data_IF_122276316942
#
_entry.id   IF_122276316942
#
_cell.length_a   1.000
_cell.length_b   1.000
_cell.length_c   1.000
_cell.angle_alpha   90.00
_cell.angle_beta   90.00
_cell.angle_gamma   90.00
#
_symmetry.space_group_name_H-M   'P 1'
#
loop_
_entity.id
_entity.type
_entity.pdbx_description
1 polymer ?
#
# COMPACT_ATOMS: atom_id res chain seq x y z
N UNK A 1 -13.44 26.69 -6.00
CA UNK A 1 -12.56 26.05 -5.46
C UNK A 1 -11.87 25.48 -6.25
N UNK A 2 -10.30 25.41 -6.63
CA UNK A 2 -9.33 25.54 -7.04
C UNK A 2 -9.00 23.77 -7.15
N UNK A 3 -8.41 23.50 -8.67
CA UNK A 3 -7.93 22.04 -8.34
C UNK A 3 -7.09 21.66 -7.51
N UNK A 4 -5.68 22.62 -6.95
CA UNK A 4 -5.40 22.68 -6.01
C UNK A 4 -5.31 22.19 -4.96
N UNK A 5 -6.58 22.82 -4.33
CA UNK A 5 -7.37 22.51 -3.55
C UNK A 5 -8.05 21.13 -3.24
N UNK A 6 -8.72 20.65 -4.37
CA UNK A 6 -8.90 19.24 -4.26
C UNK A 6 -8.47 18.01 -4.62
N UNK A 7 -6.70 18.56 -4.80
CA UNK A 7 -5.59 17.46 -4.97
C UNK A 7 -5.09 17.34 -3.19
N UNK A 8 -5.06 18.27 -2.36
CA UNK A 8 -4.41 17.94 -1.47
C UNK A 8 -5.36 17.83 -0.25
N UNK A 9 -6.94 17.87 -0.44
CA UNK A 9 -8.06 17.03 0.27
C UNK A 9 -8.06 16.06 -0.17
N UNK A 10 -7.32 15.48 -1.41
CA UNK A 10 -7.58 14.16 -2.16
C UNK A 10 -8.92 13.58 -2.65
N UNK A 11 -9.71 14.72 -2.73
CA UNK A 11 -11.42 14.76 -3.54
C UNK A 11 -11.14 14.23 -4.88
N UNK A 12 -12.13 13.02 -5.26
CA UNK A 12 -12.36 12.90 -6.49
C UNK A 12 -12.19 14.63 -7.62
N UNK A 13 -11.46 14.37 -8.12
CA UNK A 13 -11.41 15.19 -9.69
C UNK A 13 -11.68 14.42 -10.43
N UNK A 14 -12.72 15.13 -11.25
CA UNK A 14 -12.80 14.61 -12.85
C UNK A 14 -11.82 14.79 -13.75
N UNK A 15 -10.82 14.10 -13.45
CA UNK A 15 -9.59 14.25 -14.71
C UNK A 15 -9.66 14.01 -16.12
N UNK A 16 -10.64 13.31 -16.74
CA UNK A 16 -11.57 12.87 -18.31
C UNK A 16 -11.77 14.03 -18.58
N UNK A 17 -12.88 14.99 -17.73
CA UNK A 17 -13.96 16.11 -18.44
C UNK A 17 -13.06 17.37 -18.74
N UNK A 18 -11.70 17.19 -17.68
CA UNK A 18 -10.70 18.27 -17.08
C UNK A 18 -10.15 18.34 -18.25
N UNK A 19 -9.17 17.02 -18.88
CA UNK A 19 -8.62 16.72 -19.96
C UNK A 19 -9.34 17.22 -21.09
N UNK A 20 -10.87 16.68 -21.71
CA UNK A 20 -11.26 16.82 -22.58
C UNK A 20 -11.89 18.45 -23.10
N UNK A 21 -12.07 19.29 -22.12
CA UNK A 21 -12.18 20.57 -21.44
C UNK A 21 -10.85 21.05 -22.34
N UNK A 22 -9.51 20.99 -21.71
CA UNK A 22 -8.74 21.24 -22.10
C UNK A 22 -7.80 21.61 -23.46
N UNK A 23 -8.24 20.00 -24.24
CA UNK A 23 -7.90 19.87 -25.69
C UNK A 23 -8.75 20.46 -26.36
N UNK A 24 -9.94 20.25 -26.43
CA UNK A 24 -10.95 21.29 -27.16
C UNK A 24 -10.84 22.74 -27.02
N UNK A 25 -10.57 23.30 -25.84
CA UNK A 25 -9.90 24.40 -26.08
C UNK A 25 -8.33 25.10 -26.42
N UNK A 26 -7.55 24.44 -26.60
CA UNK A 26 -6.83 24.30 -27.47
C UNK A 26 -6.28 24.38 -28.65
N UNK A 27 -7.69 23.18 -29.30
CA UNK A 27 -8.18 23.03 -30.71
C UNK A 27 -8.75 24.23 -31.03
N UNK A 28 -9.74 24.94 -30.25
CA UNK A 28 -10.71 26.12 -31.00
C UNK A 28 -9.79 27.50 -30.75
N UNK A 29 -8.61 28.16 -31.73
CA UNK A 29 -7.78 28.84 -31.09
C UNK A 29 -8.62 30.44 -31.29
N UNK A 30 -10.02 30.83 -30.26
CA UNK A 30 -9.91 31.93 -30.18
C UNK A 30 -8.94 32.96 -29.20
N UNK A 31 -8.48 33.95 -29.62
CA UNK A 31 -7.36 34.46 -29.07
C UNK A 31 -8.26 35.43 -27.98
N UNK A 32 -7.75 35.05 -26.80
CA UNK A 32 -8.17 35.78 -25.21
C UNK A 32 -8.60 35.16 -24.73
N UNK A 33 -7.71 35.78 -23.03
CA UNK A 33 -7.92 35.11 -21.54
C UNK A 33 -7.63 33.78 -21.52
N UNK A 34 -6.25 33.27 -21.99
CA UNK A 34 -5.64 31.92 -21.29
C UNK A 34 -5.62 32.13 -19.70
N UNK A 35 -6.27 31.55 -18.88
CA UNK A 35 -6.19 31.36 -18.12
C UNK A 35 -5.34 30.77 -17.05
N UNK A 36 -3.78 31.19 -16.86
CA UNK A 36 -2.87 30.24 -16.71
C UNK A 36 -2.85 28.82 -15.27
N UNK A 37 -4.23 28.85 -14.97
CA UNK A 37 -3.88 27.65 -13.89
C UNK A 37 -3.78 26.43 -14.63
N UNK A 38 -4.09 26.39 -15.50
CA UNK A 38 -4.14 24.70 -16.33
C UNK A 38 -2.22 24.50 -16.82
N UNK A 39 -2.26 24.89 -17.58
CA UNK A 39 -0.41 25.05 -17.94
C UNK A 39 0.20 24.23 -16.95
N UNK A 40 0.47 24.67 -15.54
CA UNK A 40 1.18 24.38 -14.18
C UNK A 40 0.75 22.63 -14.33
N UNK A 41 -0.47 22.67 -14.29
CA UNK A 41 -0.75 21.40 -13.52
C UNK A 41 -0.01 20.18 -14.52
N UNK A 42 -0.49 20.29 -16.04
CA UNK A 42 -0.17 19.36 -16.85
C UNK A 42 1.32 19.45 -17.76
N UNK A 43 1.74 20.58 -17.13
CA UNK A 43 3.66 20.84 -17.06
C UNK A 43 3.65 19.33 -16.12
N UNK A 44 3.47 19.73 -14.85
CA UNK A 44 3.88 18.81 -13.58
C UNK A 44 3.56 17.80 -14.00
N UNK A 45 2.21 17.04 -14.52
CA UNK A 45 1.63 15.66 -14.99
C UNK A 45 2.43 14.81 -16.02
N UNK A 46 3.19 15.61 -16.71
CA UNK A 46 4.04 15.22 -18.20
C UNK A 46 5.06 15.46 -17.98
N UNK A 47 6.05 16.48 -16.55
CA UNK A 47 7.09 15.91 -16.32
C UNK A 47 7.59 15.19 -15.26
N UNK A 48 6.45 14.66 -14.92
CA UNK A 48 6.41 12.96 -14.18
C UNK A 48 6.64 12.35 -14.85
N UNK A 49 5.99 11.89 -15.79
CA UNK A 49 6.34 11.02 -17.17
C UNK A 49 7.36 11.27 -18.32
N UNK A 50 8.31 12.07 -17.94
CA UNK A 50 9.43 12.19 -19.16
C UNK A 50 9.12 12.67 -20.08
N UNK A 51 7.62 13.23 -20.38
CA UNK A 51 7.85 13.76 -21.86
C UNK A 51 8.10 14.34 -22.44
N UNK A 52 9.33 15.60 -22.96
CA UNK A 52 10.05 16.18 -23.45
C UNK A 52 8.90 17.23 -24.08
N UNK A 53 9.00 18.21 -23.14
CA UNK A 53 8.45 19.90 -23.41
C UNK A 53 9.54 20.37 -23.98
N UNK A 54 8.63 21.50 -24.96
CA UNK A 54 8.97 22.23 -25.74
C UNK A 54 10.21 23.24 -24.80
N UNK A 55 11.72 23.80 -25.62
CA UNK A 55 12.59 24.54 -24.85
C UNK A 55 11.62 25.83 -24.55
N UNK A 56 11.33 26.18 -23.73
CA UNK A 56 10.51 27.54 -22.94
C UNK A 56 11.27 27.73 -21.44
N UNK A 57 11.20 29.28 -20.97
CA UNK A 57 12.33 29.41 -19.55
C UNK A 57 10.53 29.87 -18.62
N UNK A 58 10.97 28.93 -17.75
CA UNK A 58 9.25 29.00 -16.61
C UNK A 58 9.23 30.13 -16.69
N UNK A 59 7.56 30.17 -16.62
CA UNK A 59 6.28 31.19 -15.78
C UNK A 59 5.75 31.93 -17.22
N UNK A 60 5.78 31.90 -18.09
CA UNK A 60 5.65 32.83 -19.24
C UNK A 60 5.14 32.47 -20.59
N UNK A 61 3.77 32.48 -20.70
CA UNK A 61 3.04 32.01 -21.54
C UNK A 61 3.14 30.79 -22.78
N UNK A 62 4.38 30.44 -22.85
CA UNK A 62 5.11 29.09 -23.77
C UNK A 62 5.04 28.14 -23.26
N UNK A 63 4.83 27.75 -22.16
CA UNK A 63 5.03 26.42 -21.49
C UNK A 63 3.46 25.60 -21.52
N UNK A 64 2.35 26.31 -22.91
CA UNK A 64 1.47 25.32 -23.03
C UNK A 64 1.68 24.87 -24.06
N UNK A 65 1.01 23.68 -24.08
CA UNK A 65 0.89 22.23 -24.69
C UNK A 65 0.25 23.38 -26.41
N UNK A 66 0.91 23.11 -27.19
CA UNK A 66 0.45 24.03 -28.38
C UNK A 66 -0.24 22.79 -29.38
N UNK A 67 -0.74 23.33 -30.25
CA UNK A 67 -1.24 22.14 -31.05
C UNK A 67 -0.48 21.32 -32.00
N UNK A 68 0.46 21.48 -31.79
CA UNK A 68 1.85 20.91 -32.53
C UNK A 68 2.19 19.58 -31.70
N UNK A 69 1.98 20.25 -30.14
CA UNK A 69 2.33 18.94 -29.56
C UNK A 69 0.80 17.57 -29.65
N UNK A 70 -0.12 18.39 -29.43
CA UNK A 70 -0.99 17.45 -29.79
C UNK A 70 -1.16 16.69 -30.95
N UNK A 71 -0.79 17.36 -31.84
CA UNK A 71 -0.92 16.57 -33.06
C UNK A 71 0.44 15.34 -33.10
N UNK A 72 1.75 15.21 -32.70
CA UNK A 72 2.62 15.01 -32.05
C UNK A 72 1.86 13.35 -31.80
N UNK A 73 1.65 13.95 -30.92
CA UNK A 73 0.25 13.04 -29.83
C UNK A 73 -0.70 12.15 -30.52
N UNK A 74 -1.17 12.36 -32.06
CA UNK A 74 -2.14 11.61 -32.86
C UNK A 74 -3.36 12.29 -32.20
N UNK A 75 -3.37 13.08 -31.24
CA UNK A 75 -4.80 14.22 -30.57
C UNK A 75 -6.00 14.71 -31.69
N UNK A 76 -5.27 15.28 -32.55
CA UNK A 76 -5.91 16.24 -33.77
C UNK A 76 -4.52 16.16 -35.27
N UNK A 77 -5.29 16.23 -35.76
CA UNK A 77 -4.41 16.32 -37.76
C UNK A 77 -3.62 17.21 -37.42
N UNK A 78 -2.59 17.63 -37.96
CA UNK A 78 -1.50 18.03 -38.05
C UNK A 78 -1.93 18.79 -39.31
N UNK A 79 -1.70 20.19 -39.47
CA UNK A 79 -2.03 21.25 -40.21
C UNK A 79 -1.48 21.37 -41.71
N UNK A 80 -0.21 20.51 -41.62
CA UNK A 80 0.89 20.34 -43.22
C UNK A 80 0.52 19.44 -43.55
N UNK A 81 0.03 18.63 -43.11
CA UNK A 81 0.25 16.79 -43.90
C UNK A 81 -1.28 17.00 -44.25
N UNK A 82 -1.19 15.98 -45.90
CA UNK A 82 -1.79 15.07 -46.71
C UNK A 82 -2.40 14.21 -46.10
N UNK A 83 -3.65 13.42 -46.23
CA UNK A 83 -4.14 12.69 -45.61
C UNK A 83 -3.22 11.22 -45.80
N UNK A 84 -2.81 10.80 -44.27
CA UNK A 84 -1.92 9.37 -44.76
C UNK A 84 -2.38 9.50 -43.48
N UNK A 85 -2.91 7.95 -43.10
CA UNK A 85 -3.62 7.17 -42.67
C UNK A 85 -3.21 7.64 -41.19
N UNK A 86 -3.64 8.16 -39.92
CA UNK A 86 -4.03 8.12 -38.40
C UNK A 86 -3.19 7.60 -37.69
N UNK A 87 -1.72 7.52 -37.30
CA UNK A 87 -0.57 6.59 -36.79
C UNK A 87 -1.76 6.09 -35.47
N UNK A 88 -1.77 4.66 -35.39
CA UNK A 88 -2.53 3.69 -34.15
C UNK A 88 -2.32 3.89 -33.13
N UNK A 89 -2.84 5.14 -32.42
CA UNK A 89 -2.75 5.39 -31.35
C UNK A 89 -3.63 4.13 -30.15
N UNK A 90 -4.34 3.62 -31.19
CA UNK A 90 -5.39 2.90 -30.51
C UNK A 90 -4.55 1.49 -30.25
N UNK A 91 -3.38 1.08 -30.45
CA UNK A 91 -2.13 0.04 -30.11
C UNK A 91 -1.95 0.26 -28.48
N UNK A 92 -1.17 2.13 -28.57
CA UNK A 92 -0.67 1.26 -27.02
C UNK A 92 -1.50 1.94 -25.64
N UNK A 93 -2.44 2.52 -26.24
CA UNK A 93 -3.64 2.71 -25.30
C UNK A 93 -4.10 1.68 -25.00
N UNK A 94 -4.48 0.10 -26.05
CA UNK A 94 -4.82 -1.11 -25.95
C UNK A 94 -3.89 -1.73 -24.74
N UNK A 95 -2.56 -1.61 -25.05
CA UNK A 95 -1.68 -2.25 -24.02
C UNK A 95 -1.58 -1.46 -23.05
N UNK A 96 -1.61 -0.41 -22.79
CA UNK A 96 -1.64 0.35 -21.62
C UNK A 96 -3.06 -0.41 -20.71
N UNK A 97 -4.00 -0.27 -21.16
CA UNK A 97 -5.53 -0.94 -21.02
C UNK A 97 -5.01 -2.61 -19.81
N UNK A 98 -4.39 -3.01 -21.03
CA UNK A 98 -3.67 -4.71 -20.69
C UNK A 98 -3.24 -4.48 -19.50
N UNK A 99 -1.91 -3.79 -18.99
CA UNK A 99 -0.72 -3.79 -18.27
C UNK A 99 -1.95 -3.41 -16.95
N UNK A 100 -2.84 -2.02 -16.88
CA UNK A 100 -3.20 -1.83 -16.20
C UNK A 100 -4.15 -2.61 -15.33
N UNK A 101 -4.86 -3.46 -16.07
CA UNK A 101 -5.89 -5.01 -15.44
C UNK A 101 -4.83 -5.88 -14.75
N UNK A 102 -3.86 -6.12 -15.46
CA UNK A 102 -3.01 -7.07 -14.96
C UNK A 102 -2.23 -6.98 -13.52
N UNK A 103 -2.20 -5.27 -13.54
CA UNK A 103 -1.38 -4.83 -12.02
C UNK A 103 -2.61 -4.80 -11.19
N UNK A 104 -3.89 -4.70 -11.74
CA UNK A 104 -5.01 -4.57 -11.11
C UNK A 104 -5.02 -6.08 -10.14
N UNK A 105 -5.50 -7.18 -11.25
CA UNK A 105 -5.59 -8.46 -10.91
C UNK A 105 -4.37 -8.98 -9.71
N UNK A 106 -2.93 -8.62 -10.05
CA UNK A 106 -2.03 -9.21 -8.98
C UNK A 106 -2.20 -8.23 -7.97
N UNK A 107 -2.49 -6.73 -7.68
CA UNK A 107 -2.82 -6.35 -6.36
C UNK A 107 -4.08 -6.73 -5.74
N UNK A 108 -4.69 -7.69 -6.63
CA UNK A 108 -5.57 -8.17 -5.52
C UNK A 108 -5.39 -9.60 -5.38
N UNK A 109 -4.66 -10.25 -5.56
CA UNK A 109 -3.73 -11.48 -5.37
C UNK A 109 -2.92 -11.10 -3.81
N UNK A 110 -2.17 -10.35 -4.12
CA UNK A 110 -1.71 -9.99 -3.18
C UNK A 110 -1.94 -9.65 -2.09
N UNK A 111 -3.27 -8.86 -2.12
CA UNK A 111 -4.18 -8.52 -1.06
C UNK A 111 -5.04 -9.52 -0.05
N UNK A 112 -5.58 -10.66 -0.72
CA UNK A 112 -5.83 -11.93 -0.64
C UNK A 112 -4.22 -13.02 -0.29
N UNK A 113 -3.43 -12.85 -0.16
CA UNK A 113 -2.25 -13.42 0.36
C UNK A 113 -2.18 -12.55 1.68
N UNK A 114 -1.68 -11.79 1.42
CA UNK A 114 -1.70 -10.55 2.73
C UNK A 114 -2.87 -10.93 3.65
N UNK A 115 -4.10 -10.25 3.39
CA UNK A 115 -5.02 -11.42 4.24
C UNK A 115 -5.05 -12.74 4.76
N UNK A 116 -4.49 -13.73 4.29
CA UNK A 116 -4.48 -15.15 4.58
C UNK A 116 -3.19 -15.59 5.90
N UNK A 117 -2.20 -14.55 5.60
CA UNK A 117 -0.69 -14.82 6.06
C UNK A 117 -1.01 -13.49 7.42
N UNK A 118 -1.93 -12.61 7.88
CA UNK A 118 -2.76 -12.39 9.04
C UNK A 118 -3.65 -13.39 9.84
N UNK A 119 -3.97 -13.76 8.86
CA UNK A 119 -4.91 -14.43 9.85
C UNK A 119 -4.27 -15.40 10.39
N UNK A 120 -3.51 -16.40 9.87
CA UNK A 120 -2.51 -17.42 9.94
C UNK A 120 -1.58 -17.05 11.37
N UNK A 121 -0.65 -15.77 10.84
CA UNK A 121 0.05 -15.03 11.96
C UNK A 121 -1.00 -14.73 13.86
N UNK A 122 -2.02 -14.42 13.45
CA UNK A 122 -2.75 -14.41 14.52
C UNK A 122 -2.82 -15.74 15.33
N UNK A 123 -3.63 -17.04 14.15
CA UNK A 123 -3.25 -17.91 14.71
C UNK A 123 -2.47 -18.77 15.31
N UNK A 124 -1.16 -18.08 14.82
CA UNK A 124 0.12 -19.06 15.17
C UNK A 124 0.31 -18.17 16.48
N UNK A 125 0.00 -17.03 16.79
CA UNK A 125 0.53 -15.84 18.07
C UNK A 125 -0.44 -16.71 19.05
N UNK A 126 -1.85 -16.85 18.92
CA UNK A 126 -2.63 -17.44 20.24
C UNK A 126 -1.99 -19.05 20.50
N UNK A 127 -1.62 -19.78 19.15
CA UNK A 127 -1.33 -21.22 19.69
C UNK A 127 0.20 -20.92 20.54
N UNK A 128 0.78 -19.62 20.61
CA UNK A 128 2.13 -19.87 20.96
C UNK A 128 1.53 -19.65 22.84
N UNK A 129 0.80 -18.39 22.47
CA UNK A 129 0.08 -18.14 24.27
C UNK A 129 -0.42 -19.37 24.87
N UNK A 130 -0.96 -20.25 23.86
CA UNK A 130 -1.39 -21.46 25.24
C UNK A 130 -0.36 -22.18 25.04
N UNK A 131 0.39 -22.86 24.38
CA UNK A 131 1.38 -23.87 25.02
C UNK A 131 2.35 -22.66 25.83
N UNK A 132 2.47 -21.39 26.12
CA UNK A 132 3.40 -20.87 27.23
C UNK A 132 2.91 -20.77 28.49
N UNK A 133 1.24 -20.64 28.16
CA UNK A 133 0.69 -20.63 29.34
C UNK A 133 0.42 -22.19 29.97
N UNK A 134 0.12 -23.46 29.04
CA UNK A 134 0.35 -24.76 29.47
C UNK A 134 2.00 -25.13 30.35
N UNK A 135 3.10 -24.47 29.31
CA UNK A 135 4.11 -25.05 30.37
C UNK A 135 4.77 -24.39 31.51
N UNK A 136 3.83 -23.05 31.74
CA UNK A 136 4.07 -22.49 32.99
C UNK A 136 2.90 -22.96 34.03
N UNK A 137 2.02 -23.81 33.86
CA UNK A 137 0.95 -24.48 34.35
C UNK A 137 1.57 -26.00 35.04
N UNK A 138 2.26 -26.31 34.05
CA UNK A 138 2.85 -27.88 34.17
C UNK A 138 4.12 -27.28 35.00
N UNK A 139 4.98 -26.31 35.03
CA UNK A 139 5.80 -26.10 36.17
C UNK A 139 5.79 -26.09 37.06
N UNK A 140 4.11 -25.06 37.61
CA UNK A 140 3.75 -24.65 38.96
C UNK A 140 3.36 -26.22 39.66
N UNK A 141 2.93 -27.01 38.61
CA UNK A 141 2.04 -28.20 39.42
C UNK A 141 3.54 -29.17 39.48
N UNK A 142 4.44 -29.11 38.78
CA UNK A 142 5.76 -29.79 39.17
C UNK A 142 6.44 -29.44 40.50
N UNK A 143 6.50 -27.85 40.55
CA UNK A 143 7.39 -27.71 41.79
C UNK A 143 5.91 -27.67 43.22
N UNK A 144 5.18 -27.51 42.86
CA UNK A 144 4.08 -28.06 44.06
C UNK A 144 3.81 -29.57 44.28
N UNK A 145 4.24 -30.83 43.24
CA UNK A 145 4.41 -31.71 43.66
C UNK A 145 6.07 -32.25 44.28
N UNK A 146 6.85 -31.60 44.01
CA UNK A 146 8.58 -31.59 44.60
C UNK A 146 8.17 -30.98 46.24
N UNK A 147 7.99 -29.90 46.34
CA UNK A 147 7.17 -29.37 47.89
C UNK A 147 6.44 -30.32 48.62
N UNK A 148 5.70 -30.99 48.03
CA UNK A 148 4.79 -32.11 48.83
C UNK A 148 5.71 -33.33 48.73
N UNK A 149 6.63 -33.87 48.32
CA UNK A 149 7.46 -35.15 48.07
C UNK A 149 8.56 -34.54 49.67
N UNK A 150 8.81 -33.30 49.51
CA UNK A 150 9.87 -32.40 50.66
C UNK A 150 9.18 -32.65 52.26
N UNK A 151 8.26 -32.18 51.87
CA UNK A 151 7.34 -32.07 53.26
C UNK A 151 7.10 -33.59 53.61
N UNK A 152 6.72 -34.70 53.06
CA UNK A 152 6.44 -36.00 53.40
C UNK A 152 8.13 -36.43 53.98
N UNK A 153 8.69 -36.36 53.21
CA UNK A 153 10.44 -36.84 53.66
C UNK A 153 10.82 -36.10 54.91
N UNK A 154 10.59 -34.52 55.28
CA UNK A 154 10.62 -34.10 56.52
C UNK A 154 9.76 -34.27 57.46
N UNK A 155 8.63 -34.84 57.34
CA UNK A 155 7.85 -35.66 58.39
C UNK A 155 8.31 -37.00 58.86
N UNK A 156 8.60 -38.07 57.65
CA UNK A 156 9.35 -39.32 57.76
C UNK A 156 10.25 -39.37 58.63
N UNK A 157 11.22 -38.32 58.18
CA UNK A 157 12.43 -38.05 59.31
C UNK A 157 12.34 -37.65 60.80
N UNK A 158 11.02 -37.08 60.80
CA UNK A 158 10.63 -36.72 62.22
C UNK A 158 10.07 -37.65 63.39
N UNK A 159 9.08 -38.72 62.05
CA UNK A 159 8.33 -40.05 63.20
C UNK A 159 9.62 -40.81 63.26
N UNK A 160 10.51 -40.97 62.35
CA UNK A 160 11.87 -41.99 62.69
C UNK A 160 12.72 -41.74 63.78
N UNK A 161 12.78 -40.10 64.02
CA UNK A 161 13.14 -40.18 65.15
C UNK A 161 12.70 -39.74 66.36
N UNK A 162 11.56 -39.42 66.56
CA UNK A 162 10.47 -39.85 67.85
C UNK A 162 10.67 -41.31 68.56
N UNK A 163 10.51 -42.62 66.96
CA UNK A 163 10.20 -43.66 67.17
C UNK A 163 11.81 -44.43 68.17
N UNK A 164 12.84 -43.66 67.61
CA UNK A 164 14.70 -44.50 67.99
C UNK A 164 14.59 -44.16 69.30
N UNK A 165 14.11 -42.38 69.53
CA UNK A 165 14.07 -42.19 71.07
C UNK A 165 13.63 -42.63 72.24
N UNK A 166 11.71 -43.26 71.17
CA UNK A 166 10.72 -44.37 72.48
C UNK A 166 11.53 -45.98 72.17
N UNK A 167 12.54 -45.89 71.64
CA UNK A 167 13.34 -47.05 72.33
C UNK A 167 14.49 -47.31 72.67
N UNK A 168 14.77 -45.91 72.99
CA UNK A 168 16.53 -46.09 74.07
C UNK A 168 15.60 -45.84 75.68
N UNK A 169 14.61 -45.06 75.49
CA UNK A 169 14.38 -44.97 76.94
C UNK A 169 13.29 -45.63 77.75
N UNK A 170 13.17 -46.73 76.95
CA UNK A 170 12.97 -48.51 77.50
C UNK A 170 13.68 -49.33 77.78
N UNK A 171 14.94 -49.30 77.44
CA UNK A 171 15.48 -49.62 78.32
C UNK A 171 16.69 -49.63 79.20
#
# INVERSE_FOLDING_TARGET
MGIANALEKKEPVDWPSLMIKHITRVSNSQPGSHQLAFGNLLTRVFTTFVVPLGKGRALTRVDMFTQSTFAKCGLIADPVQVPIAYPRASGLITHLLKDLQVVRDQCETLQNENMCLRTELTASKEEVGRLKDQLVQQQLDNNARVDREFKKKSQRRKTLKQESRAKEGNK
#
